data_IF_714010251395
#
_entry.id   IF_714010251395
#
_cell.length_a   1.000
_cell.length_b   1.000
_cell.length_c   1.000
_cell.angle_alpha   90.00
_cell.angle_beta   90.00
_cell.angle_gamma   90.00
#
_symmetry.space_group_name_H-M   'P 1'
#
loop_
_entity.id
_entity.type
_entity.pdbx_description
1 polymer ?
#
# COMPACT_ATOMS: atom_id res chain seq x y z
N UNK A 1 10.89 3.32 10.17
CA UNK A 1 9.80 4.47 9.97
C UNK A 1 8.52 4.26 11.27
N UNK A 2 8.46 4.83 12.11
CA UNK A 2 7.23 4.35 13.46
C UNK A 2 5.66 5.24 12.98
N UNK A 3 4.77 4.10 12.60
CA UNK A 3 4.04 4.61 11.99
C UNK A 3 2.88 4.77 13.94
N UNK A 4 2.68 5.47 13.91
CA UNK A 4 1.76 6.08 15.40
C UNK A 4 0.76 6.81 14.81
N UNK A 5 -0.24 6.92 15.71
CA UNK A 5 -1.61 7.65 15.93
C UNK A 5 -1.43 8.42 15.53
N UNK A 6 -0.17 9.51 15.98
CA UNK A 6 0.04 11.24 15.53
C UNK A 6 0.47 11.05 13.96
N UNK A 7 1.08 10.18 13.65
CA UNK A 7 1.73 10.27 12.38
C UNK A 7 0.44 9.96 11.51
N UNK A 8 -0.71 9.15 11.22
CA UNK A 8 -1.68 8.61 11.21
C UNK A 8 -2.68 9.23 10.44
N UNK A 9 -3.31 10.45 11.91
CA UNK A 9 -4.04 10.69 11.65
C UNK A 9 -3.90 12.48 10.61
N UNK A 10 -4.81 12.45 9.42
CA UNK A 10 -5.12 13.39 8.81
C UNK A 10 -4.16 13.26 7.46
N UNK A 11 -3.36 11.88 7.16
CA UNK A 11 -2.35 11.22 6.88
C UNK A 11 -3.12 10.44 5.59
N UNK A 12 -2.61 10.94 3.72
CA UNK A 12 -2.90 9.56 3.10
C UNK A 12 -1.61 8.76 3.08
N UNK A 13 -2.32 7.26 2.78
CA UNK A 13 -1.77 6.25 2.85
C UNK A 13 -1.93 5.67 1.50
N UNK A 14 -0.39 5.57 1.03
CA UNK A 14 -0.11 5.47 -0.58
C UNK A 14 -0.57 4.15 -0.71
N UNK A 15 -0.52 2.96 -1.74
CA UNK A 15 -0.19 1.64 -2.54
C UNK A 15 1.12 1.31 -1.84
N UNK A 16 1.90 0.78 -1.19
CA UNK A 16 3.39 -0.07 -1.63
C UNK A 16 3.63 -1.23 -2.70
N UNK A 17 3.71 -1.09 -3.56
CA UNK A 17 4.08 -1.43 -4.97
C UNK A 17 5.35 -1.64 -5.15
N UNK A 18 6.55 -3.04 -5.57
CA UNK A 18 7.32 -3.01 -6.15
C UNK A 18 8.96 -2.56 -5.35
N UNK A 19 8.60 -2.17 -3.70
CA UNK A 19 9.40 -1.72 -2.71
C UNK A 19 8.93 0.20 -3.08
N UNK A 20 8.24 0.74 -3.46
CA UNK A 20 8.51 2.23 -3.71
C UNK A 20 6.29 2.37 -2.66
N UNK A 21 6.48 3.45 -2.80
CA UNK A 21 4.89 3.76 -2.02
C UNK A 21 4.77 4.81 -3.56
N UNK A 22 3.39 4.36 -3.92
CA UNK A 22 2.83 5.18 -4.99
C UNK A 22 1.51 5.64 -5.22
N UNK A 23 1.03 6.65 -5.38
CA UNK A 23 -0.11 7.24 -5.42
C UNK A 23 -1.30 6.05 -6.08
N UNK A 24 -2.28 5.85 -6.30
CA UNK A 24 -3.46 5.13 -6.77
C UNK A 24 -3.34 5.58 -8.26
N UNK A 25 -3.46 4.98 -9.15
CA UNK A 25 -3.96 5.54 -11.02
C UNK A 25 -5.09 6.26 -10.85
N UNK A 26 -6.03 5.74 -10.56
CA UNK A 26 -6.79 6.67 -10.31
C UNK A 26 -6.96 7.94 -9.24
N UNK A 27 -5.86 8.47 -9.00
CA UNK A 27 -6.05 9.28 -8.00
C UNK A 27 -7.07 9.61 -6.42
N UNK A 28 -7.74 8.23 -6.61
CA UNK A 28 -8.91 8.29 -5.57
C UNK A 28 -8.00 7.58 -4.16
N UNK A 29 -8.52 8.64 -3.02
CA UNK A 29 -9.10 7.62 -1.67
C UNK A 29 -10.38 7.71 -1.02
N UNK A 30 -10.13 7.03 0.26
CA UNK A 30 -11.22 6.67 1.03
C UNK A 30 -10.84 6.67 2.45
N UNK A 31 -11.66 7.74 2.87
CA UNK A 31 -11.68 7.68 4.19
C UNK A 31 -11.76 6.12 5.17
N UNK A 32 -10.70 6.13 6.09
CA UNK A 32 -11.05 5.36 7.39
C UNK A 32 -11.58 5.84 8.28
N UNK A 33 -12.35 5.37 9.09
CA UNK A 33 -13.22 5.31 10.06
C UNK A 33 -12.45 5.47 11.33
N UNK A 34 -12.59 6.08 12.64
CA UNK A 34 -12.19 5.55 13.79
C UNK A 34 -13.41 4.94 14.44
N UNK A 35 -13.69 3.51 14.99
CA UNK A 35 -14.57 2.46 15.78
C UNK A 35 -15.29 3.35 17.00
N UNK A 36 -14.30 3.85 17.30
CA UNK A 36 -14.64 4.86 18.77
C UNK A 36 -15.25 6.02 19.18
N UNK A 37 -15.08 7.21 17.38
CA UNK A 37 -15.80 8.16 16.64
C UNK A 37 -16.73 8.04 15.95
N UNK A 38 -16.50 7.14 15.26
CA UNK A 38 -17.04 7.08 13.82
C UNK A 38 -16.84 8.76 13.03
N UNK A 39 -15.45 8.91 13.34
CA UNK A 39 -15.17 9.99 12.37
C UNK A 39 -14.01 9.88 11.49
N UNK A 40 -13.76 10.16 10.07
CA UNK A 40 -12.73 10.02 8.99
C UNK A 40 -11.35 10.48 10.24
N UNK A 41 -10.47 9.60 10.13
CA UNK A 41 -9.29 9.31 10.76
C UNK A 41 -7.71 9.77 9.71
N UNK A 42 -7.63 9.18 9.04
CA UNK A 42 -7.09 9.31 7.65
C UNK A 42 -7.57 8.86 6.57
N UNK A 43 -6.91 8.81 4.79
CA UNK A 43 -7.36 8.54 4.06
C UNK A 43 -6.37 7.06 3.63
N UNK A 44 -7.05 6.58 2.73
CA UNK A 44 -5.95 5.13 1.94
C UNK A 44 -6.32 5.41 0.50
N UNK A 45 -5.25 4.91 -0.53
CA UNK A 45 -5.16 5.10 -1.58
C UNK A 45 -6.76 3.92 -2.03
N UNK A 46 -7.58 3.90 -2.97
CA UNK A 46 -8.53 3.50 -3.68
C UNK A 46 -7.58 2.55 -4.69
N UNK A 47 -7.43 1.30 -4.64
CA UNK A 47 -6.10 0.67 -5.80
C UNK A 47 -7.51 0.25 -7.14
N UNK A 48 -7.23 1.17 -8.16
CA UNK A 48 -8.20 0.68 -8.94
C UNK A 48 -7.78 -0.86 -10.33
N UNK A 49 -8.14 -1.58 -10.92
CA UNK A 49 -7.37 -2.54 -11.69
C UNK A 49 -6.19 -2.39 -12.11
N UNK A 50 -5.77 -1.20 -12.60
CA UNK A 50 -4.32 -1.35 -13.22
C UNK A 50 -3.32 -0.79 -11.96
N UNK A 51 -3.50 -0.22 -11.19
CA UNK A 51 -2.70 -0.62 -9.81
C UNK A 51 -2.83 -2.38 -9.25
N UNK A 52 -3.69 -2.91 -9.15
CA UNK A 52 -3.60 -4.47 -9.26
C UNK A 52 -2.57 -5.10 -9.90
N UNK A 53 -2.74 -4.65 -11.17
CA UNK A 53 -2.21 -5.70 -12.49
C UNK A 53 -0.96 -5.22 -11.96
N UNK A 54 -0.33 -3.83 -11.55
CA UNK A 54 1.28 -3.42 -11.53
C UNK A 54 1.76 -4.42 -10.12
N UNK A 55 0.78 -4.58 -9.03
CA UNK A 55 1.47 -5.57 -7.61
C UNK A 55 1.13 -6.97 -8.44
N UNK A 56 0.44 -7.44 -9.49
CA UNK A 56 0.61 -8.64 -9.72
C UNK A 56 1.78 -9.08 -10.51
N UNK A 57 2.37 -8.00 -11.78
CA UNK A 57 3.22 -8.31 -12.32
C UNK A 57 4.64 -7.88 -11.47
N UNK A 58 4.89 -7.08 -10.44
CA UNK A 58 5.81 -6.74 -9.41
C UNK A 58 6.12 -8.09 -8.56
N UNK A 59 5.00 -8.46 -7.93
CA UNK A 59 4.77 -9.87 -7.32
C UNK A 59 5.52 -11.40 -8.21
N UNK A 60 4.78 -11.19 -9.45
CA UNK A 60 5.33 -12.22 -10.29
C UNK A 60 6.74 -12.45 -10.62
N UNK A 61 7.72 -11.03 -11.20
CA UNK A 61 8.83 -10.57 -11.21
C UNK A 61 9.31 -10.86 -10.54
N UNK A 62 9.43 -10.95 -8.91
CA UNK A 62 10.49 -11.20 -7.90
C UNK A 62 10.04 -12.51 -7.78
N UNK A 63 8.63 -12.95 -7.69
CA UNK A 63 8.61 -15.16 -7.94
C UNK A 63 9.60 -15.32 -8.16
N UNK A 64 9.55 -15.00 -9.81
CA UNK A 64 10.91 -15.39 -10.99
C UNK A 64 12.45 -15.03 -10.54
N UNK A 65 12.26 -13.84 -10.12
CA UNK A 65 14.04 -13.56 -10.08
C UNK A 65 14.53 -14.43 -8.56
N UNK A 66 16.22 -14.46 -9.12
CA UNK A 66 16.38 -15.19 -8.38
C UNK A 66 17.04 -14.98 -7.19
N UNK A 67 17.31 -13.80 -7.00
CA UNK A 67 17.35 -12.79 -5.55
C UNK A 67 15.95 -12.86 -4.28
N UNK A 68 14.99 -13.62 -5.31
CA UNK A 68 13.89 -13.93 -4.41
C UNK A 68 13.93 -15.52 -4.38
N UNK A 69 13.73 -15.70 -5.75
CA UNK A 69 13.31 -17.17 -5.41
C UNK A 69 14.70 -18.55 -5.17
N UNK A 70 15.57 -18.21 -4.79
CA UNK A 70 17.00 -18.33 -4.20
C UNK A 70 17.15 -18.31 -2.89
N UNK A 71 16.37 -17.37 -2.25
CA UNK A 71 16.37 -16.94 -0.88
C UNK A 71 16.47 -18.33 -0.05
N UNK A 72 17.20 -18.66 0.65
CA UNK A 72 17.20 -19.52 1.42
C UNK A 72 16.46 -19.11 2.85
N UNK A 73 15.57 -19.92 3.83
CA UNK A 73 15.11 -19.49 4.87
C UNK A 73 15.92 -18.62 6.39
N UNK A 74 17.67 -18.45 5.68
CA UNK A 74 18.51 -18.08 6.70
C UNK A 74 20.01 -17.63 6.16
#
# INVERSE_FOLDING_TARGET
MKTTVGSLEGSRQNLFINGAFVAPKTGQYIDSFDPTTGKPWYEFAEAGAEDVGAAVEAARTAFAAPAWRRMTQT
#
